data_IF_931869786767
#
_entry.id   IF_931869786767
#
_cell.length_a   1.000
_cell.length_b   1.000
_cell.length_c   1.000
_cell.angle_alpha   90.00
_cell.angle_beta   90.00
_cell.angle_gamma   90.00
#
_symmetry.space_group_name_H-M   'P 1'
#
loop_
_entity.id
_entity.type
_entity.pdbx_description
1 polymer ?
#
# COMPACT_ATOMS: atom_id res chain seq x y z
N UNK A 1 27.56 36.61 17.41
CA UNK A 1 27.33 36.09 16.17
C UNK A 1 26.72 34.85 16.15
N UNK A 2 25.23 35.25 15.24
CA UNK A 2 24.15 34.34 15.38
C UNK A 2 24.31 33.95 13.64
N UNK A 3 24.78 32.77 13.74
CA UNK A 3 24.61 32.03 12.53
C UNK A 3 23.09 31.72 12.13
N UNK A 4 23.06 32.42 10.92
CA UNK A 4 21.58 31.87 10.46
C UNK A 4 21.54 30.64 9.95
N UNK A 5 20.37 30.03 9.98
CA UNK A 5 20.47 28.55 9.74
C UNK A 5 20.14 28.83 7.93
N UNK A 6 20.73 27.34 7.29
CA UNK A 6 20.90 27.86 5.81
C UNK A 6 19.23 27.69 5.67
N UNK A 7 18.95 28.13 4.48
CA UNK A 7 17.38 28.28 3.79
C UNK A 7 17.14 26.73 3.41
N UNK A 8 15.89 26.37 3.74
CA UNK A 8 15.37 25.40 3.72
C UNK A 8 14.65 25.47 2.40
N UNK A 9 15.35 24.98 1.30
CA UNK A 9 14.52 24.84 -0.25
C UNK A 9 13.58 24.22 -0.12
N UNK A 10 12.10 24.34 -0.33
CA UNK A 10 11.20 23.71 -0.96
C UNK A 10 10.95 22.44 -1.50
N UNK A 11 11.42 21.43 -0.64
CA UNK A 11 11.68 19.71 -1.40
C UNK A 11 10.08 19.71 -1.91
N UNK A 12 10.19 19.76 -3.02
CA UNK A 12 8.90 19.39 -3.74
C UNK A 12 8.36 17.94 -3.21
N UNK A 13 7.06 18.13 -2.85
CA UNK A 13 6.12 16.85 -2.29
C UNK A 13 6.61 15.63 -2.85
N UNK A 14 6.57 14.39 -2.38
CA UNK A 14 6.56 13.29 -3.11
C UNK A 14 5.29 12.91 -4.04
N UNK A 15 6.17 12.31 -5.36
CA UNK A 15 3.94 11.74 -5.99
C UNK A 15 3.03 11.11 -5.05
N UNK A 16 3.33 10.26 -4.15
CA UNK A 16 2.37 10.30 -3.33
C UNK A 16 2.66 10.40 -2.31
N UNK A 17 1.93 10.82 -1.66
CA UNK A 17 1.97 11.69 0.17
C UNK A 17 1.40 10.43 0.98
N UNK A 18 0.89 9.58 0.41
CA UNK A 18 0.09 8.48 1.48
C UNK A 18 -0.09 7.18 0.89
N UNK A 19 -0.27 5.82 1.77
CA UNK A 19 -0.46 4.82 0.97
C UNK A 19 0.53 4.04 0.47
N UNK A 20 0.27 2.67 -0.48
CA UNK A 20 -1.04 2.05 -0.95
C UNK A 20 -1.56 1.73 0.83
N UNK A 21 -3.00 1.74 0.74
CA UNK A 21 -3.71 1.09 1.71
C UNK A 21 -4.73 -0.02 1.21
N UNK A 22 -4.50 -0.94 2.06
CA UNK A 22 -4.96 -2.23 1.34
C UNK A 22 -6.42 -1.83 2.59
N UNK A 23 -7.29 -1.62 1.66
CA UNK A 23 -8.61 -1.06 2.53
C UNK A 23 -9.94 -2.68 2.36
N UNK A 24 -9.89 -3.36 1.35
CA UNK A 24 -10.57 -4.48 1.67
C UNK A 24 -9.66 -5.34 0.77
N UNK A 25 -9.69 -6.61 1.17
CA UNK A 25 -9.07 -7.75 0.23
C UNK A 25 -10.09 -8.85 0.51
N UNK A 26 -10.99 -9.54 -0.84
CA UNK A 26 -11.57 -10.42 -0.94
C UNK A 26 -11.19 -11.57 -2.49
N UNK A 27 -11.02 -12.84 -2.36
CA UNK A 27 -10.81 -13.85 -3.71
C UNK A 27 -11.30 -12.67 -5.03
N UNK A 28 -12.34 -11.93 -4.89
CA UNK A 28 -12.66 -11.65 -6.17
C UNK A 28 -12.17 -10.40 -6.52
N UNK A 29 -12.18 -9.43 -5.20
CA UNK A 29 -11.97 -8.22 -5.16
C UNK A 29 -10.88 -7.62 -3.99
N UNK A 30 -10.37 -6.72 -4.86
CA UNK A 30 -9.28 -5.85 -4.56
C UNK A 30 -9.67 -4.28 -4.00
N UNK A 31 -9.24 -3.64 -3.22
CA UNK A 31 -9.71 -2.31 -2.69
C UNK A 31 -8.63 -1.41 -2.21
N UNK A 32 -7.77 -0.52 -2.73
CA UNK A 32 -6.85 -0.27 -2.41
C UNK A 32 -6.63 1.60 -2.38
N UNK A 33 -6.26 2.16 -1.19
CA UNK A 33 -6.24 3.64 -1.69
C UNK A 33 -5.03 4.11 -1.21
N UNK A 34 -4.72 5.25 -2.09
CA UNK A 34 -3.70 6.07 -1.98
C UNK A 34 -3.91 7.80 -2.32
N UNK A 35 -3.12 8.63 -1.94
CA UNK A 35 -3.12 9.87 -2.26
C UNK A 35 -1.62 10.41 -2.76
N UNK A 36 -1.97 10.92 -4.19
CA UNK A 36 -0.62 10.96 -4.88
C UNK A 36 -0.79 12.97 -4.56
N UNK A 37 0.54 13.62 -4.42
CA UNK A 37 0.48 14.73 -4.49
C UNK A 37 -0.03 15.73 -6.25
N UNK A 38 -0.53 14.72 -7.12
CA UNK A 38 -0.87 15.12 -8.79
C UNK A 38 -1.64 13.99 -9.03
N UNK A 39 -2.63 13.82 -9.55
CA UNK A 39 -2.89 12.91 -10.31
C UNK A 39 -1.58 11.64 -10.91
N UNK A 40 -2.25 10.62 -10.46
CA UNK A 40 -1.36 9.75 -10.78
C UNK A 40 -1.91 8.52 -12.07
N UNK A 41 -1.20 7.91 -13.04
CA UNK A 41 -1.48 6.89 -13.90
C UNK A 41 -0.94 5.45 -13.01
N UNK A 42 -1.39 4.77 -13.02
CA UNK A 42 -1.83 3.58 -11.64
C UNK A 42 -1.61 2.66 -12.53
N UNK A 43 -0.67 1.38 -11.94
CA UNK A 43 -1.19 0.45 -12.41
C UNK A 43 -1.36 -0.67 -11.01
N UNK A 44 -1.42 -2.13 -11.25
CA UNK A 44 -1.33 -3.54 -10.35
C UNK A 44 -0.87 -4.58 -10.91
N UNK A 45 0.07 -5.02 -10.46
CA UNK A 45 0.14 -6.36 -10.29
C UNK A 45 0.39 -7.51 -9.16
N UNK A 46 -0.12 -8.23 -9.65
CA UNK A 46 -0.74 -9.59 -8.58
C UNK A 46 0.13 -10.45 -8.86
N UNK A 47 0.71 -11.19 -7.58
CA UNK A 47 1.91 -12.18 -7.98
C UNK A 47 1.39 -13.61 -6.95
N UNK A 48 0.39 -14.27 -6.81
CA UNK A 48 -0.18 -15.34 -6.28
C UNK A 48 0.77 -16.41 -6.17
N UNK A 49 0.59 -16.80 -5.41
CA UNK A 49 2.05 -18.19 -5.13
C UNK A 49 1.17 -19.02 -5.88
N UNK A 50 2.31 -19.58 -6.84
CA UNK A 50 2.26 -21.03 -7.31
C UNK A 50 1.43 -20.95 -9.12
N UNK A 51 0.97 -19.33 -9.03
CA UNK A 51 -0.07 -19.15 -10.22
C UNK A 51 0.70 -17.86 -10.98
N UNK A 52 -0.04 -17.48 -12.53
CA UNK A 52 1.16 -16.67 -13.14
C UNK A 52 0.73 -15.29 -12.77
N UNK A 53 1.64 -14.65 -12.61
CA UNK A 53 1.79 -13.13 -12.34
C UNK A 53 0.43 -12.48 -13.26
N UNK A 54 -0.34 -11.44 -12.61
CA UNK A 54 -1.70 -11.00 -13.03
C UNK A 54 -1.64 -9.36 -12.88
N UNK A 55 -1.48 -8.30 -14.32
CA UNK A 55 -1.17 -7.47 -14.55
C UNK A 55 -2.35 -6.40 -15.63
N UNK A 56 -2.33 -5.75 -14.79
CA UNK A 56 -4.08 -4.43 -14.80
C UNK A 56 -3.65 -2.86 -14.80
N UNK A 57 -3.71 -2.24 -15.76
CA UNK A 57 -4.03 -0.91 -15.76
C UNK A 57 -4.87 -0.30 -15.28
N UNK A 58 -4.93 0.52 -14.24
CA UNK A 58 -5.57 1.05 -13.09
C UNK A 58 -6.64 2.71 -14.10
N UNK A 59 -7.32 2.32 -14.42
CA UNK A 59 -8.51 3.33 -15.39
C UNK A 59 -9.67 3.36 -15.27
N UNK A 60 -10.74 4.66 -14.99
CA UNK A 60 -11.69 4.65 -15.40
C UNK A 60 -12.63 3.33 -14.26
N UNK A 61 -13.44 2.57 -14.72
CA UNK A 61 -14.26 2.24 -13.27
C UNK A 61 -12.89 1.42 -11.99
N UNK A 62 -11.95 1.10 -12.36
CA UNK A 62 -11.27 0.63 -11.50
C UNK A 62 -9.98 1.61 -10.78
N UNK A 63 -10.03 2.62 -10.74
CA UNK A 63 -9.73 3.79 -10.43
C UNK A 63 -10.37 4.96 -10.60
N UNK A 64 -11.15 5.82 -9.32
CA UNK A 64 -11.90 6.89 -9.24
C UNK A 64 -10.76 7.91 -8.83
N UNK A 65 -10.58 9.32 -9.18
CA UNK A 65 -9.44 9.92 -8.59
C UNK A 65 -10.95 11.05 -7.55
N UNK A 66 -10.39 11.79 -6.53
CA UNK A 66 -10.90 12.75 -6.25
C UNK A 66 -9.89 13.76 -5.77
N UNK A 67 -9.81 15.01 -6.20
CA UNK A 67 -8.81 16.29 -5.82
C UNK A 67 -9.39 16.57 -4.16
N UNK A 68 -8.82 16.50 -3.39
CA UNK A 68 -8.91 17.25 -1.98
C UNK A 68 -7.94 18.54 -2.05
N UNK A 69 -8.67 19.84 -2.18
CA UNK A 69 -8.04 21.23 -1.57
C UNK A 69 -7.18 21.13 -2.73
N UNK A 70 -6.21 21.94 -3.41
CA UNK A 70 -5.17 22.22 -4.15
C UNK A 70 -4.10 20.90 -4.65
N UNK A 71 -3.74 20.51 -3.86
CA UNK A 71 -2.51 19.80 -3.71
C UNK A 71 -2.41 17.97 -3.33
N UNK A 72 -3.80 17.33 -3.53
CA UNK A 72 -3.78 16.30 -2.73
C UNK A 72 -4.91 15.16 -3.72
N UNK A 73 -4.52 14.22 -4.22
CA UNK A 73 -5.77 13.28 -5.42
C UNK A 73 -5.91 12.22 -4.27
N UNK A 74 -6.64 12.20 -4.07
CA UNK A 74 -7.33 10.36 -3.52
C UNK A 74 -7.54 9.64 -4.83
N UNK A 75 -6.69 8.48 -4.35
CA UNK A 75 -6.85 7.75 -5.90
C UNK A 75 -7.79 6.37 -5.21
N UNK A 76 -8.73 5.62 -5.65
CA UNK A 76 -9.75 5.10 -5.11
C UNK A 76 -9.95 3.67 -5.75
N UNK A 77 -8.92 2.86 -5.33
CA UNK A 77 -8.49 1.62 -6.45
C UNK A 77 -9.70 0.74 -6.03
N UNK A 78 -10.51 0.12 -7.07
CA UNK A 78 -11.24 -0.57 -6.91
C UNK A 78 -11.75 -1.98 -8.37
N UNK A 79 -11.22 -2.99 -7.60
CA UNK A 79 -10.24 -4.12 -8.79
C UNK A 79 -11.40 -5.28 -8.46
N UNK A 80 -12.25 -5.59 -9.04
CA UNK A 80 -12.88 -6.95 -9.59
C UNK A 80 -12.03 -8.25 -10.75
N UNK A 81 -11.89 -9.32 -10.16
CA UNK A 81 -11.17 -10.20 -10.29
C UNK A 81 -11.92 -11.34 -10.92
N UNK A 82 -11.96 -11.26 -12.42
CA UNK A 82 -12.28 -12.99 -13.14
C UNK A 82 -12.57 -13.74 -12.67
N UNK A 83 -11.14 -14.25 -12.24
CA UNK A 83 -10.36 -15.28 -11.78
C UNK A 83 -10.17 -14.75 -10.12
N UNK A 84 -10.89 -15.88 -9.15
CA UNK A 84 -10.32 -15.31 -7.84
C UNK A 84 -9.43 -15.50 -7.10
N UNK A 85 -8.43 -14.99 -6.46
CA UNK A 85 -7.25 -15.27 -6.08
C UNK A 85 -7.07 -16.43 -4.99
N UNK A 86 -6.08 -16.84 -5.01
CA UNK A 86 -6.04 -17.94 -3.97
C UNK A 86 -6.30 -17.78 -2.67
N UNK A 87 -7.63 -18.21 -1.90
CA UNK A 87 -7.37 -18.76 -0.55
C UNK A 87 -5.98 -19.37 0.80
N UNK A 88 -5.66 -18.44 1.55
CA UNK A 88 -4.98 -19.46 2.24
C UNK A 88 -3.57 -19.22 1.88
N UNK A 89 -2.84 -18.41 1.11
CA UNK A 89 -2.12 -18.41 0.15
C UNK A 89 -1.18 -16.98 0.28
N UNK A 90 0.08 -17.00 -0.08
CA UNK A 90 0.57 -15.72 -0.23
C UNK A 90 0.23 -14.74 -1.08
N UNK A 91 -0.12 -13.73 -1.64
CA UNK A 91 -0.34 -13.02 -2.68
C UNK A 91 0.69 -11.72 -2.81
N UNK A 92 1.84 -12.06 -3.25
CA UNK A 92 2.39 -10.45 -3.36
C UNK A 92 1.94 -9.27 -4.67
N UNK A 93 2.18 -8.43 -4.47
CA UNK A 93 1.45 -6.94 -4.93
C UNK A 93 2.36 -6.52 -5.15
N UNK A 94 1.87 -5.35 -6.10
CA UNK A 94 3.28 -4.05 -6.83
C UNK A 94 1.89 -3.07 -7.35
N UNK A 95 2.07 -1.79 -6.29
CA UNK A 95 1.07 -0.95 -6.76
C UNK A 95 2.28 0.42 -7.55
N UNK A 96 1.84 0.16 -8.74
CA UNK A 96 2.84 0.76 -9.96
C UNK A 96 2.60 2.30 -10.48
N UNK A 97 3.99 3.11 -10.44
CA UNK A 97 3.23 4.39 -10.98
C UNK A 97 4.11 4.91 -11.97
N UNK A 98 3.25 5.61 -12.74
CA UNK A 98 3.60 5.70 -14.21
C UNK A 98 4.32 7.11 -14.31
N UNK A 99 5.12 7.85 -14.62
CA UNK A 99 5.79 9.14 -14.20
C UNK A 99 6.86 9.66 -15.55
N UNK A 100 6.42 9.86 -16.41
CA UNK A 100 7.39 10.92 -17.34
C UNK A 100 7.87 9.49 -17.70
N UNK A 101 6.77 8.41 -18.74
CA UNK A 101 7.25 7.65 -19.34
C UNK A 101 7.93 6.29 -18.68
N UNK A 102 8.62 6.29 -17.59
CA UNK A 102 9.36 5.89 -16.47
C UNK A 102 7.97 5.06 -15.75
N UNK A 103 7.93 3.96 -15.04
CA UNK A 103 6.95 2.88 -14.43
C UNK A 103 7.90 2.74 -12.93
N UNK A 104 7.59 2.80 -12.32
CA UNK A 104 7.86 2.89 -10.21
C UNK A 104 7.30 2.16 -9.51
N UNK A 105 8.10 0.77 -9.54
CA UNK A 105 6.95 -0.04 -8.14
C UNK A 105 7.48 0.78 -6.42
N UNK A 106 6.89 -0.24 -5.47
CA UNK A 106 6.73 0.38 -4.12
C UNK A 106 8.12 0.05 -3.68
N UNK A 107 9.10 -0.58 -4.49
CA UNK A 107 10.33 -0.67 -3.98
C UNK A 107 11.11 0.40 -4.27
N UNK A 108 10.64 1.51 -5.26
CA UNK A 108 11.42 2.39 -5.64
C UNK A 108 10.86 3.98 -5.08
N UNK A 109 9.11 4.04 -5.02
CA UNK A 109 8.68 5.17 -4.39
C UNK A 109 8.48 4.92 -2.48
N UNK A 110 8.18 4.29 -2.25
CA UNK A 110 8.43 3.47 -0.64
C UNK A 110 8.78 2.17 -0.24
N UNK A 111 10.07 1.85 -0.53
CA UNK A 111 10.77 0.84 -0.17
C UNK A 111 10.55 0.59 1.64
N UNK A 112 9.99 1.70 2.35
CA UNK A 112 10.23 1.34 3.69
C UNK A 112 8.93 0.90 3.73
N UNK A 113 7.85 0.25 3.02
CA UNK A 113 6.72 -0.57 2.86
C UNK A 113 7.20 -2.16 2.46
N UNK A 114 8.11 -2.31 2.37
CA UNK A 114 8.38 -4.02 1.80
C UNK A 114 9.79 -4.45 3.57
N UNK A 115 8.60 -5.73 4.38
CA UNK A 115 9.70 -6.08 5.08
C UNK A 115 11.03 -6.82 4.61
N UNK A 116 11.66 -6.56 5.38
CA UNK A 116 13.25 -7.15 5.50
C UNK A 116 13.13 -8.70 4.79
N UNK A 117 14.10 -8.51 3.46
CA UNK A 117 14.56 -10.08 2.85
C UNK A 117 13.10 -10.22 1.66
N UNK A 118 12.30 -9.30 1.59
CA UNK A 118 11.17 -9.43 0.70
C UNK A 118 11.43 -8.32 -0.73
N UNK A 119 11.21 -8.76 -2.00
CA UNK A 119 11.33 -7.91 -2.83
C UNK A 119 9.59 -7.47 -3.10
N UNK A 120 8.88 -7.48 -2.41
CA UNK A 120 7.40 -7.10 -2.69
C UNK A 120 6.27 -6.87 -1.44
N UNK A 121 6.00 -6.22 -1.19
CA UNK A 121 4.67 -6.12 -0.11
C UNK A 121 3.83 -7.32 -0.34
N UNK A 122 2.97 -7.93 0.57
CA UNK A 122 1.92 -9.07 0.23
C UNK A 122 0.92 -8.87 1.26
N UNK A 123 -0.15 -9.86 1.09
CA UNK A 123 -1.17 -10.28 1.36
C UNK A 123 -1.60 -11.64 1.45
N UNK A 124 -3.02 -12.05 2.31
CA UNK A 124 -3.15 -13.17 1.87
C UNK A 124 -4.87 -13.25 2.23
N UNK A 125 -5.46 -13.58 1.63
CA UNK A 125 -7.02 -14.01 1.30
C UNK A 125 -7.23 -14.73 2.65
N UNK A 126 -7.87 -14.94 3.68
CA UNK A 126 -7.93 -16.19 4.34
C UNK A 126 -9.28 -16.82 4.29
N UNK A 127 -9.37 -17.85 4.38
CA UNK A 127 -10.96 -18.91 4.56
C UNK A 127 -11.49 -18.70 5.49
N UNK A 128 -10.59 -18.64 6.94
CA UNK A 128 -10.85 -18.63 8.02
C UNK A 128 -10.35 -17.39 9.35
N UNK A 129 -10.91 -16.16 9.57
CA UNK A 129 -10.13 -15.44 10.67
C UNK A 129 -10.06 -16.01 11.88
N UNK A 130 -8.98 -16.34 12.33
CA UNK A 130 -8.54 -16.82 14.00
C UNK A 130 -8.22 -15.97 14.81
N UNK A 131 -7.29 -15.17 14.18
CA UNK A 131 -6.89 -13.47 15.21
C UNK A 131 -7.37 -12.47 14.21
N UNK A 132 -7.88 -11.51 14.94
CA UNK A 132 -8.32 -9.73 14.94
C UNK A 132 -7.43 -8.89 15.62
N UNK A 133 -7.04 -7.85 14.99
CA UNK A 133 -6.56 -6.78 15.36
C UNK A 133 -7.26 -5.54 15.01
N UNK A 134 -7.70 -5.07 16.55
CA UNK A 134 -8.74 -4.18 16.39
C UNK A 134 -8.44 -2.37 16.92
N UNK A 135 -8.34 -1.90 16.15
CA UNK A 135 -7.78 -0.53 17.13
C UNK A 135 -8.56 0.64 16.67
N UNK A 136 -9.44 1.44 17.69
CA UNK A 136 -10.53 2.41 17.60
C UNK A 136 -9.66 3.56 16.76
N UNK A 137 -8.44 4.32 17.58
CA UNK A 137 -8.16 5.42 16.92
C UNK A 137 -6.45 5.68 17.73
N UNK A 138 -5.63 5.93 16.88
CA UNK A 138 -3.92 6.45 17.78
C UNK A 138 -4.73 7.56 18.66
N UNK A 139 -3.53 7.36 19.71
CA UNK A 139 -3.72 8.66 20.96
C UNK A 139 -2.28 9.19 20.75
N UNK A 140 -1.71 10.09 20.11
CA UNK A 140 -0.54 10.63 19.68
C UNK A 140 0.07 11.18 20.74
N UNK A 141 -0.74 11.55 21.92
CA UNK A 141 -0.17 12.56 23.26
C UNK A 141 -0.14 11.25 23.99
N UNK A 142 -0.21 10.09 24.15
CA UNK A 142 -0.39 9.48 25.25
C UNK A 142 1.01 8.49 25.25
N UNK A 143 1.53 8.30 26.41
CA UNK A 143 2.86 8.01 27.22
C UNK A 143 3.53 6.81 26.44
N UNK A 144 2.21 5.68 25.97
CA UNK A 144 2.84 4.34 25.51
C UNK A 144 3.12 4.62 23.95
N UNK A 145 3.65 3.71 23.66
CA UNK A 145 4.78 3.25 22.58
C UNK A 145 3.46 2.95 21.63
N UNK A 146 4.04 3.17 20.34
CA UNK A 146 2.69 3.31 18.93
C UNK A 146 2.68 1.29 18.71
N UNK A 147 1.06 1.02 18.68
CA UNK A 147 0.78 0.59 18.53
C UNK A 147 0.70 -1.00 17.14
N UNK A 148 0.96 -0.05 16.19
CA UNK A 148 1.10 -0.36 14.69
C UNK A 148 2.42 -0.76 14.88
N UNK A 149 3.54 -0.57 15.31
CA UNK A 149 5.27 -0.81 15.48
C UNK A 149 4.67 -2.32 15.66
N UNK A 150 3.85 -1.97 16.64
CA UNK A 150 3.93 -4.28 17.13
C UNK A 150 3.22 -4.76 16.09
N UNK A 151 1.80 -4.17 15.55
CA UNK A 151 1.16 -4.80 14.59
C UNK A 151 2.57 -5.06 13.38
N UNK A 152 3.04 -4.37 12.68
CA UNK A 152 3.87 -4.08 11.89
C UNK A 152 4.94 -5.60 11.99
N UNK A 153 5.58 -5.62 13.31
CA UNK A 153 6.39 -6.61 13.38
C UNK A 153 5.82 -7.67 13.64
N UNK A 154 4.20 -7.84 14.14
CA UNK A 154 3.48 -9.21 14.19
C UNK A 154 3.39 -9.82 12.59
N UNK A 155 3.19 -8.80 11.62
CA UNK A 155 2.50 -8.87 10.29
C UNK A 155 4.09 -9.31 10.00
N UNK A 156 5.07 -8.72 10.02
CA UNK A 156 6.49 -9.60 9.34
C UNK A 156 6.62 -11.34 9.69
N UNK A 157 6.08 -11.19 11.02
CA UNK A 157 6.45 -12.38 11.81
C UNK A 157 5.47 -13.23 11.42
N UNK A 158 4.15 -12.91 11.16
CA UNK A 158 3.34 -13.48 10.50
C UNK A 158 3.27 -14.67 9.05
N UNK A 159 3.91 -13.44 8.31
CA UNK A 159 4.83 -13.54 6.97
C UNK A 159 5.11 -14.74 6.71
N UNK A 160 6.47 -15.18 7.33
CA UNK A 160 7.59 -15.88 7.59
C UNK A 160 6.90 -17.23 8.78
N UNK A 161 5.52 -17.42 8.53
CA UNK A 161 5.05 -18.87 9.67
C UNK A 161 3.63 -18.63 9.58
N UNK A 162 3.20 -18.34 8.37
CA UNK A 162 1.34 -18.19 8.26
C UNK A 162 0.65 -19.36 8.84
N UNK A 163 1.20 -20.36 9.32
CA UNK A 163 0.21 -21.22 10.43
C UNK A 163 0.04 -21.54 11.62
N UNK A 164 0.73 -19.96 12.33
CA UNK A 164 -0.35 -19.88 13.66
C UNK A 164 -1.96 -19.19 13.55
#
# INVERSE_FOLDING_TARGET
MNESAPPVTPSSLPAVLAGPLLRRLQADRVVIWLVGSEPLTLGLALYPDGEAPRRMTLQDETCRMLRIGTSAWLHLIDVRLHSPLPLDRLIEYDLLVSRDGVEQGIADWAPHLIHQGAGRPACMVRSRYDDLLHGSCRKPHHAAADGLVAVDTLVAQARSAPER
#
